data_IF_736142987730
#
_entry.id   IF_736142987730
#
_cell.length_a   1.000
_cell.length_b   1.000
_cell.length_c   1.000
_cell.angle_alpha   90.00
_cell.angle_beta   90.00
_cell.angle_gamma   90.00
#
_symmetry.space_group_name_H-M   'P 1'
#
loop_
_entity.id
_entity.type
_entity.pdbx_description
1 polymer ?
#
# COMPACT_ATOMS: atom_id res chain seq x y z
N UNK A 1 7.79 -24.27 2.15
CA UNK A 1 8.60 -23.82 1.35
C UNK A 1 9.59 -23.62 2.58
N UNK A 2 11.19 -23.92 2.64
CA UNK A 2 11.64 -24.04 3.85
C UNK A 2 12.51 -22.57 3.93
N UNK A 3 12.46 -21.80 2.52
CA UNK A 3 13.14 -20.45 2.46
C UNK A 3 12.61 -19.05 2.22
N UNK A 4 11.32 -19.59 2.42
CA UNK A 4 10.54 -18.07 1.84
C UNK A 4 10.24 -16.85 2.79
N UNK A 5 10.76 -15.76 2.96
CA UNK A 5 10.37 -14.38 3.89
C UNK A 5 8.98 -13.60 3.56
N UNK A 6 8.41 -14.15 4.77
CA UNK A 6 7.07 -12.97 4.70
C UNK A 6 7.23 -11.74 5.27
N UNK A 7 6.79 -10.76 3.82
CA UNK A 7 6.70 -9.24 4.78
C UNK A 7 5.26 -8.80 4.43
N UNK A 8 5.24 -7.10 4.86
CA UNK A 8 3.80 -6.31 5.09
C UNK A 8 4.21 -5.59 3.89
N UNK A 9 3.22 -5.46 2.80
CA UNK A 9 3.76 -4.48 1.51
C UNK A 9 3.82 -3.55 1.42
N UNK A 10 2.75 -2.92 2.56
CA UNK A 10 2.35 -1.68 3.44
C UNK A 10 3.47 -1.17 4.01
N UNK A 11 4.32 -1.84 4.78
CA UNK A 11 5.57 -1.15 5.57
C UNK A 11 6.80 -0.96 4.57
N UNK A 12 6.62 -1.80 3.80
CA UNK A 12 7.84 -1.72 2.77
C UNK A 12 7.70 -0.88 1.66
N UNK A 13 6.76 -0.51 1.00
CA UNK A 13 6.55 0.53 0.26
C UNK A 13 7.06 1.87 0.77
N UNK A 14 5.82 1.89 2.08
CA UNK A 14 6.28 3.21 2.80
C UNK A 14 7.68 3.43 3.51
N UNK A 15 8.55 2.40 3.64
CA UNK A 15 9.77 2.57 4.03
C UNK A 15 10.61 2.83 3.40
N UNK A 16 10.60 2.39 1.50
CA UNK A 16 11.22 3.15 0.43
C UNK A 16 10.94 4.41 0.65
N UNK A 17 9.54 4.86 0.33
CA UNK A 17 9.32 5.98 0.05
C UNK A 17 9.85 7.08 1.07
N UNK A 18 9.83 6.56 2.28
CA UNK A 18 9.97 7.36 3.40
C UNK A 18 11.75 7.50 3.65
N UNK A 19 12.34 6.87 3.00
CA UNK A 19 13.95 6.68 2.89
C UNK A 19 14.27 7.82 2.08
N UNK A 20 13.72 7.90 0.95
CA UNK A 20 13.96 8.90 -0.14
C UNK A 20 13.78 9.91 0.39
N UNK A 21 12.36 10.45 0.92
CA UNK A 21 12.40 11.56 1.89
C UNK A 21 13.30 11.96 2.51
N UNK A 22 13.59 11.16 3.47
CA UNK A 22 14.78 11.31 4.17
C UNK A 22 16.00 11.78 3.73
N UNK A 23 16.20 11.20 2.68
CA UNK A 23 17.24 11.59 1.41
C UNK A 23 17.42 13.21 0.50
N UNK A 24 15.87 13.63 0.53
CA UNK A 24 15.76 15.14 0.19
C UNK A 24 14.79 14.96 -1.46
N UNK A 25 13.87 13.68 -1.15
CA UNK A 25 13.50 13.34 -2.17
C UNK A 25 12.10 13.76 -1.89
N UNK A 26 10.93 14.79 -2.89
CA UNK A 26 10.02 15.13 -2.52
C UNK A 26 8.60 14.41 -3.18
N UNK A 27 7.56 13.72 -2.31
CA UNK A 27 6.40 13.26 -2.36
C UNK A 27 5.34 14.25 -2.61
N UNK A 28 4.75 14.32 -3.97
CA UNK A 28 3.30 14.79 -3.90
C UNK A 28 2.50 13.59 -4.51
N UNK A 29 1.96 13.82 -3.41
CA UNK A 29 0.45 12.90 -3.20
C UNK A 29 -0.95 13.59 -3.44
N UNK A 30 -1.52 13.02 -4.07
CA UNK A 30 -3.03 13.52 -4.80
C UNK A 30 -3.28 14.46 -5.91
N UNK A 31 -1.77 13.81 -6.77
CA UNK A 31 -0.83 14.64 -7.86
C UNK A 31 -1.51 13.96 -9.00
N UNK A 32 -2.07 13.75 -9.51
CA UNK A 32 -2.77 13.38 -10.08
C UNK A 32 -1.84 13.78 -12.45
N UNK A 33 -1.20 13.06 -12.84
CA UNK A 33 -0.74 13.14 -14.29
C UNK A 33 -2.02 13.19 -15.25
N UNK A 34 -2.34 14.37 -15.77
CA UNK A 34 -3.29 14.33 -16.91
C UNK A 34 -2.92 14.49 -18.34
N UNK A 35 -1.72 15.25 -18.88
CA UNK A 35 -0.98 14.89 -20.27
C UNK A 35 0.40 15.42 -19.92
N UNK A 36 1.09 15.15 -20.65
CA UNK A 36 2.57 15.20 -21.44
C UNK A 36 2.87 16.10 -22.29
N UNK A 37 3.85 16.95 -22.92
CA UNK A 37 4.05 17.70 -23.82
C UNK A 37 5.74 17.02 -24.10
N UNK A 38 5.58 16.41 -25.51
CA UNK A 38 6.85 16.18 -26.41
C UNK A 38 7.12 16.72 -27.36
N UNK A 39 8.34 17.26 -27.40
CA UNK A 39 8.73 17.81 -28.63
C UNK A 39 10.19 17.20 -28.83
N UNK A 40 10.78 17.05 -30.24
CA UNK A 40 11.79 16.84 -30.55
C UNK A 40 11.81 15.44 -29.80
N UNK A 41 11.58 14.41 -29.93
CA UNK A 41 11.08 12.87 -29.14
C UNK A 41 11.69 13.45 -27.42
N UNK A 42 11.58 14.19 -26.83
CA UNK A 42 11.80 14.38 -25.65
C UNK A 42 10.81 15.20 -24.72
N UNK A 43 9.86 14.41 -23.63
CA UNK A 43 9.48 15.32 -22.42
C UNK A 43 9.99 16.54 -22.20
N UNK A 44 8.85 17.35 -22.43
CA UNK A 44 9.08 19.13 -21.53
C UNK A 44 8.64 19.45 -20.62
N UNK A 45 7.47 18.73 -20.24
CA UNK A 45 6.65 18.92 -19.38
C UNK A 45 5.63 17.92 -19.04
N UNK A 46 5.27 18.07 -17.85
CA UNK A 46 4.42 17.26 -17.29
C UNK A 46 2.97 17.97 -16.56
N UNK A 47 2.14 18.02 -16.97
CA UNK A 47 0.21 18.67 -16.52
C UNK A 47 0.34 17.55 -15.15
N UNK A 48 -0.23 18.76 -14.47
CA UNK A 48 -0.98 17.43 -13.58
C UNK A 48 -1.89 18.52 -13.05
N UNK A 49 -2.66 17.88 -11.95
CA UNK A 49 -4.15 18.67 -11.87
C UNK A 49 -3.99 19.56 -10.23
N UNK A 50 -2.49 19.82 -10.25
CA UNK A 50 -1.70 20.83 -9.35
C UNK A 50 -0.30 21.96 -9.58
N UNK A 51 -0.76 21.67 -11.00
CA UNK A 51 0.35 22.38 -12.11
C UNK A 51 1.02 22.01 -12.90
N UNK A 52 2.38 22.44 -13.19
CA UNK A 52 2.96 21.53 -14.26
C UNK A 52 4.51 21.77 -13.75
N UNK A 53 4.93 20.35 -13.95
CA UNK A 53 6.83 20.33 -13.65
C UNK A 53 7.39 19.67 -15.02
N UNK A 54 8.46 20.36 -15.06
CA UNK A 54 9.61 20.34 -16.33
C UNK A 54 10.52 19.17 -15.87
N UNK A 55 10.22 18.01 -16.05
CA UNK A 55 11.42 16.73 -15.27
C UNK A 55 12.48 16.88 -16.44
N UNK A 56 13.67 16.56 -16.18
CA UNK A 56 15.48 15.77 -17.24
C UNK A 56 14.28 14.48 -17.60
N UNK A 57 13.97 13.50 -16.79
CA UNK A 57 13.91 12.31 -17.14
C UNK A 57 12.19 12.16 -16.26
N UNK A 58 11.85 10.89 -17.02
CA UNK A 58 10.63 10.85 -16.39
C UNK A 58 10.34 9.03 -16.59
N UNK A 59 10.15 8.85 -14.98
CA UNK A 59 10.15 7.01 -15.07
C UNK A 59 8.81 7.03 -14.62
N UNK A 60 8.24 5.71 -15.50
CA UNK A 60 6.74 5.14 -15.82
C UNK A 60 6.63 3.99 -14.47
N UNK A 61 6.21 4.44 -14.09
CA UNK A 61 5.78 3.34 -12.85
C UNK A 61 4.64 3.48 -12.32
N UNK A 62 3.48 3.58 -12.87
CA UNK A 62 2.05 3.96 -12.51
C UNK A 62 1.21 2.20 -12.79
N UNK A 63 1.84 1.65 -12.27
CA UNK A 63 1.21 0.26 -12.20
C UNK A 63 0.29 -0.26 -13.30
N UNK A 64 -1.04 -0.43 -12.83
CA UNK A 64 -2.30 -0.39 -13.53
C UNK A 64 -2.51 0.28 -15.03
N UNK A 65 -1.89 1.61 -14.60
CA UNK A 65 -2.10 2.95 -15.65
C UNK A 65 -0.90 2.97 -16.25
N UNK A 66 -0.07 2.30 -16.02
CA UNK A 66 1.41 2.20 -17.11
C UNK A 66 1.24 2.15 -18.53
N UNK A 67 0.49 1.32 -19.22
CA UNK A 67 0.25 1.89 -20.81
C UNK A 67 -0.51 2.97 -20.99
N UNK A 68 -1.64 3.36 -19.75
CA UNK A 68 -2.08 5.26 -20.30
C UNK A 68 -0.80 6.10 -20.19
N UNK A 69 -0.24 6.31 -19.34
CA UNK A 69 0.86 7.17 -19.06
C UNK A 69 1.65 7.16 -20.32
N UNK A 70 2.46 5.61 -20.80
CA UNK A 70 3.08 5.54 -22.06
C UNK A 70 1.91 6.48 -23.00
N UNK A 71 0.77 5.59 -23.38
CA UNK A 71 0.16 6.39 -24.33
C UNK A 71 -0.18 8.13 -24.39
N UNK A 72 0.11 9.00 -23.42
CA UNK A 72 0.44 10.80 -23.76
C UNK A 72 1.42 10.96 -24.33
N UNK A 73 2.31 10.09 -24.90
CA UNK A 73 3.75 10.49 -25.75
C UNK A 73 3.65 9.75 -26.30
N UNK A 74 2.87 9.03 -27.09
CA UNK A 74 2.60 8.26 -28.32
C UNK A 74 3.60 6.84 -28.11
N UNK A 75 4.03 6.42 -26.50
CA UNK A 75 5.13 5.55 -26.54
C UNK A 75 4.08 3.88 -26.57
N UNK A 76 3.50 3.46 -27.28
CA UNK A 76 2.21 2.60 -26.71
C UNK A 76 2.47 1.18 -27.49
N UNK A 77 3.71 0.68 -26.75
CA UNK A 77 4.05 -0.54 -27.88
C UNK A 77 3.68 -2.11 -26.39
N UNK A 78 2.70 -1.49 -25.48
CA UNK A 78 2.69 -2.44 -24.74
C UNK A 78 1.10 -1.78 -24.34
N UNK A 79 0.78 -2.43 -24.13
CA UNK A 79 -0.89 -2.82 -22.65
C UNK A 79 -0.80 -3.15 -21.81
N UNK A 80 -1.78 -2.53 -20.53
CA UNK A 80 -1.82 -3.50 -19.62
C UNK A 80 -3.48 -3.88 -19.64
N UNK A 81 -3.47 -5.51 -19.65
CA UNK A 81 -4.34 -6.51 -19.06
C UNK A 81 -4.46 -6.96 -17.54
N UNK A 82 -5.42 -6.18 -17.02
CA UNK A 82 -5.85 -5.91 -15.64
C UNK A 82 -5.90 -7.49 -15.30
N UNK A 83 -5.53 -8.30 -14.31
CA UNK A 83 -5.94 -9.31 -13.84
C UNK A 83 -6.85 -9.25 -12.35
N UNK A 84 -7.24 -9.25 -11.56
CA UNK A 84 -8.08 -9.36 -10.30
C UNK A 84 -8.06 -10.76 -9.87
N UNK A 85 -7.66 -10.38 -8.41
CA UNK A 85 -7.05 -11.59 -7.24
C UNK A 85 -8.29 -11.04 -5.98
N UNK A 86 -8.78 -11.80 -5.39
CA UNK A 86 -9.53 -12.00 -4.22
C UNK A 86 -9.07 -12.42 -3.21
N UNK A 87 -8.95 -11.76 -2.24
CA UNK A 87 -8.31 -12.26 -0.96
C UNK A 87 -9.51 -12.51 0.60
N UNK A 88 -9.00 -13.55 1.54
CA UNK A 88 -9.90 -13.97 2.47
C UNK A 88 -8.95 -13.63 3.81
N UNK A 89 -9.19 -12.72 4.83
CA UNK A 89 -8.47 -12.47 6.18
C UNK A 89 -9.08 -13.14 7.08
N UNK A 90 -8.24 -14.00 7.77
CA UNK A 90 -8.40 -14.55 9.39
C UNK A 90 -8.13 -13.29 10.36
N UNK A 91 -8.40 -13.73 11.68
CA UNK A 91 -7.79 -13.37 13.12
C UNK A 91 -6.55 -13.58 13.14
N UNK A 92 -6.12 -13.01 13.47
CA UNK A 92 -4.80 -13.35 14.00
C UNK A 92 -4.56 -14.39 15.38
N UNK A 93 -5.84 -14.24 16.12
CA UNK A 93 -6.01 -15.16 17.16
C UNK A 93 -6.21 -16.54 16.45
N UNK A 94 -6.15 -16.82 15.50
CA UNK A 94 -6.19 -18.13 14.93
C UNK A 94 -4.48 -18.63 14.13
N UNK A 95 -3.54 -17.44 14.33
CA UNK A 95 -2.42 -17.51 13.12
C UNK A 95 -1.18 -18.61 14.29
N UNK A 96 -1.91 -19.01 15.35
CA UNK A 96 -1.36 -20.20 15.79
C UNK A 96 -1.22 -21.64 15.09
N UNK A 97 -2.46 -21.51 14.98
CA UNK A 97 -2.66 -22.70 13.91
C UNK A 97 -1.86 -22.39 12.47
N UNK A 98 -1.02 -22.08 12.07
CA UNK A 98 -0.59 -22.11 10.95
C UNK A 98 1.06 -21.63 10.89
N UNK A 99 2.23 -22.99 10.70
CA UNK A 99 3.64 -22.48 10.83
C UNK A 99 4.57 -22.22 9.32
N UNK A 100 3.42 -22.56 8.67
CA UNK A 100 4.68 -22.47 7.26
C UNK A 100 3.16 -22.13 6.43
N UNK A 101 3.54 -21.55 5.11
CA UNK A 101 3.37 -21.87 3.89
C UNK A 101 2.71 -22.93 3.34
N UNK A 102 1.26 -22.80 2.87
CA UNK A 102 0.81 -24.13 2.84
C UNK A 102 0.13 -23.81 1.34
N UNK A 103 0.37 -24.62 0.40
CA UNK A 103 -0.26 -24.28 -1.13
C UNK A 103 -1.50 -25.79 -1.25
N UNK A 104 -2.42 -25.67 -1.26
CA UNK A 104 -3.11 -27.14 -1.67
C UNK A 104 -3.30 -27.66 -3.67
N UNK A 105 -1.76 -27.95 -4.20
CA UNK A 105 -1.82 -28.19 -5.63
C UNK A 105 -2.86 -29.29 -5.84
N UNK A 106 -4.00 -29.01 -6.55
CA UNK A 106 -5.17 -29.58 -7.29
C UNK A 106 -3.98 -30.19 -8.47
N UNK A 107 -4.55 -31.94 -8.74
CA UNK A 107 -3.76 -31.74 -10.02
C UNK A 107 -4.29 -31.30 -11.44
N UNK A 108 -5.26 -30.84 -11.05
CA UNK A 108 -6.07 -30.01 -12.30
C UNK A 108 -4.63 -28.39 -12.40
N UNK A 109 -4.07 -28.08 -11.43
CA UNK A 109 -3.50 -26.73 -11.37
C UNK A 109 -2.14 -27.23 -12.75
N UNK A 110 -1.61 -28.46 -13.16
CA UNK A 110 -0.60 -28.65 -14.00
C UNK A 110 -1.26 -28.17 -15.26
N UNK A 111 -2.50 -27.83 -15.58
CA UNK A 111 -2.95 -26.67 -16.51
C UNK A 111 -3.23 -25.53 -16.84
N UNK A 112 -2.80 -25.12 -15.08
CA UNK A 112 -3.46 -23.64 -14.94
C UNK A 112 -1.97 -23.07 -15.38
N UNK A 113 -1.51 -21.65 -15.67
CA UNK A 113 -0.92 -20.75 -15.18
C UNK A 113 -0.78 -20.33 -13.80
N UNK A 114 -2.05 -20.26 -13.16
CA UNK A 114 -1.82 -19.92 -11.70
C UNK A 114 -1.38 -21.18 -10.83
N UNK A 115 -0.41 -20.48 -9.99
CA UNK A 115 -0.40 -21.82 -9.18
C UNK A 115 -1.35 -21.66 -7.78
N UNK A 116 -2.64 -21.41 -8.13
CA UNK A 116 -3.80 -21.57 -7.64
C UNK A 116 -4.23 -20.80 -5.83
N UNK A 117 -3.18 -20.16 -5.75
CA UNK A 117 -3.39 -19.30 -4.67
C UNK A 117 -2.70 -20.33 -3.28
N UNK A 118 -2.59 -19.95 -1.70
CA UNK A 118 -2.43 -20.61 -0.68
C UNK A 118 -2.47 -19.48 0.53
N UNK A 119 -1.99 -20.26 1.67
CA UNK A 119 -2.44 -20.19 2.98
C UNK A 119 -1.11 -19.76 3.71
N UNK A 120 -1.18 -18.54 3.97
CA UNK A 120 -0.31 -17.47 4.25
C UNK A 120 -0.44 -17.20 5.44
N UNK A 121 0.74 -17.13 6.82
CA UNK A 121 0.92 -16.41 8.09
C UNK A 121 1.24 -15.12 7.74
N UNK A 122 0.61 -13.81 7.80
CA UNK A 122 1.47 -12.47 6.91
C UNK A 122 2.50 -12.41 8.54
N UNK A 123 2.97 -11.05 8.44
CA UNK A 123 4.34 -10.81 9.21
C UNK A 123 3.82 -10.44 10.74
N UNK A 124 2.23 -9.96 10.52
CA UNK A 124 1.26 -9.36 11.65
C UNK A 124 0.57 -10.72 12.30
N UNK A 125 0.83 -11.99 12.25
CA UNK A 125 0.12 -13.04 12.41
C UNK A 125 -1.18 -13.57 12.02
N UNK A 126 -2.05 -12.73 11.26
CA UNK A 126 -3.37 -13.12 10.62
C UNK A 126 -3.17 -14.34 9.39
N UNK A 127 -4.47 -15.19 9.06
CA UNK A 127 -4.19 -16.03 8.01
C UNK A 127 -4.89 -15.21 6.57
N UNK A 128 -3.86 -15.33 5.71
CA UNK A 128 -4.44 -14.87 4.82
C UNK A 128 -4.49 -15.97 3.60
N UNK A 129 -5.68 -16.57 2.88
CA UNK A 129 -6.13 -17.35 1.92
C UNK A 129 -6.25 -16.89 0.40
N UNK A 130 -6.04 -17.44 -0.48
CA UNK A 130 -6.01 -16.95 -1.74
C UNK A 130 -4.75 -16.83 -2.47
N UNK A 131 -4.48 -15.85 -3.58
CA UNK A 131 -5.65 -14.84 -3.76
C UNK A 131 -6.26 -16.42 -4.96
N UNK A 132 -7.70 -15.98 -5.39
CA UNK A 132 -7.61 -16.43 -7.03
C UNK A 132 -7.25 -15.32 -8.20
N UNK A 133 -7.50 -15.78 -9.30
CA UNK A 133 -6.87 -15.02 -10.27
C UNK A 133 -8.04 -14.93 -11.51
N UNK A 134 -8.26 -13.96 -12.09
CA UNK A 134 -9.15 -14.09 -13.47
C UNK A 134 -9.10 -12.51 -14.13
N UNK A 135 -9.32 -12.41 -15.01
CA UNK A 135 -8.96 -11.27 -15.86
C UNK A 135 -10.21 -10.29 -16.17
N UNK A 136 -10.52 -8.86 -15.87
CA UNK A 136 -10.63 -7.95 -15.90
C UNK A 136 -10.90 -6.98 -16.76
N UNK A 137 -11.57 -6.21 -17.23
CA UNK A 137 -11.49 -4.93 -17.78
C UNK A 137 -10.93 -3.63 -17.20
N UNK A 138 -11.60 -3.93 -15.59
CA UNK A 138 -11.16 -2.59 -14.64
C UNK A 138 -9.94 -2.80 -14.15
N UNK A 139 -9.49 -1.50 -14.21
CA UNK A 139 -8.16 -1.29 -13.89
C UNK A 139 -8.15 -0.69 -12.28
N UNK A 140 -9.31 -0.75 -11.55
CA UNK A 140 -9.42 -0.27 -10.55
C UNK A 140 -11.21 -0.39 -9.17
N UNK A 141 -11.03 -2.11 -10.37
CA UNK A 141 -12.57 -2.65 -9.74
C UNK A 141 -12.15 -3.27 -8.34
N UNK A 142 -12.01 -2.85 -7.49
CA UNK A 142 -11.70 -3.44 -6.08
C UNK A 142 -12.94 -4.18 -5.16
N UNK A 143 -14.16 -4.31 -5.52
CA UNK A 143 -15.25 -5.18 -5.72
C UNK A 143 -15.10 -6.52 -5.18
N UNK A 144 -15.80 -7.26 -4.41
CA UNK A 144 -15.39 -8.61 -4.34
C UNK A 144 -16.66 -9.93 -4.49
N UNK A 145 -16.55 -10.76 -5.29
CA UNK A 145 -17.85 -11.45 -5.28
C UNK A 145 -17.89 -12.34 -4.52
N UNK A 146 -19.21 -12.69 -3.63
CA UNK A 146 -19.35 -14.19 -3.40
C UNK A 146 -18.97 -15.53 -3.39
N UNK A 147 -19.68 -15.58 -4.96
CA UNK A 147 -18.73 -16.81 -5.47
C UNK A 147 -17.73 -17.02 -5.41
N UNK A 148 -17.10 -16.37 -5.46
CA UNK A 148 -15.64 -16.06 -5.49
C UNK A 148 -14.54 -16.75 -4.54
N UNK A 149 -14.97 -15.61 -3.12
CA UNK A 149 -14.78 -15.83 -2.01
C UNK A 149 -15.19 -17.61 -1.19
N UNK A 150 -16.26 -18.01 -1.63
CA UNK A 150 -16.95 -19.32 -1.49
C UNK A 150 -15.95 -20.66 -2.30
N UNK A 151 -15.36 -20.03 -3.47
CA UNK A 151 -14.67 -20.60 -3.85
C UNK A 151 -12.91 -20.67 -2.73
N UNK A 152 -12.39 -19.36 -2.78
CA UNK A 152 -11.03 -19.63 -1.95
C UNK A 152 -11.31 -20.61 -0.78
N UNK A 153 -12.57 -20.36 -0.02
CA UNK A 153 -12.54 -20.83 1.19
C UNK A 153 -13.02 -22.43 1.20
N UNK A 154 -13.77 -22.89 -0.03
CA UNK A 154 -14.15 -24.12 -0.08
C UNK A 154 -12.75 -24.99 -0.54
N UNK A 155 -11.65 -24.12 -1.09
CA UNK A 155 -10.19 -24.77 -1.36
C UNK A 155 -9.26 -24.73 -0.46
N UNK A 156 -9.30 -23.91 0.57
CA UNK A 156 -8.40 -23.44 1.60
C UNK A 156 -9.04 -23.21 3.27
N UNK A 157 -9.99 -23.41 2.92
CA UNK A 157 -10.21 -22.95 4.55
C UNK A 157 -10.40 -24.51 5.15
N UNK A 158 -10.45 -26.23 4.89
CA UNK A 158 -10.08 -27.23 5.46
C UNK A 158 -8.85 -27.81 5.24
N UNK A 159 -8.00 -27.09 5.00
CA UNK A 159 -6.40 -27.25 5.18
C UNK A 159 -6.07 -27.26 6.62
N UNK A 160 -6.96 -26.29 7.34
CA UNK A 160 -6.04 -26.12 8.38
C UNK A 160 -7.53 -26.24 9.47
N UNK A 161 -7.27 -27.37 10.71
CA UNK A 161 -8.22 -27.99 11.37
C UNK A 161 -8.34 -26.21 12.52
N UNK A 162 -9.31 -26.38 12.66
CA UNK A 162 -9.40 -25.69 13.71
C UNK A 162 -10.27 -23.42 13.34
N UNK A 163 -10.13 -23.68 11.92
CA UNK A 163 -10.81 -22.51 11.49
C UNK A 163 -12.25 -22.76 11.01
N UNK A 164 -12.84 -21.59 11.30
CA UNK A 164 -14.36 -21.40 11.21
C UNK A 164 -14.68 -20.01 10.28
N UNK A 165 -15.60 -19.77 9.78
CA UNK A 165 -16.50 -18.97 9.16
C UNK A 165 -16.91 -17.49 9.23
N UNK A 166 -16.83 -17.35 11.16
CA UNK A 166 -16.75 -16.90 11.95
C UNK A 166 -15.27 -16.19 12.27
N UNK A 167 -14.56 -16.51 12.12
CA UNK A 167 -13.09 -16.27 11.94
C UNK A 167 -12.35 -15.45 11.10
N UNK A 168 -13.18 -15.45 10.18
CA UNK A 168 -12.89 -14.27 8.64
C UNK A 168 -13.20 -12.91 9.48
N UNK A 169 -12.25 -12.04 9.07
CA UNK A 169 -12.59 -10.61 9.85
C UNK A 169 -12.67 -9.28 8.45
N UNK A 170 -12.01 -10.02 7.13
CA UNK A 170 -12.09 -9.07 6.05
C UNK A 170 -12.05 -9.88 4.63
N UNK A 171 -12.25 -9.56 3.50
CA UNK A 171 -12.04 -9.82 2.45
C UNK A 171 -11.78 -8.32 1.22
N UNK A 172 -11.09 -8.68 0.43
CA UNK A 172 -10.57 -7.41 -0.21
C UNK A 172 -9.95 -8.15 -1.84
N UNK A 173 -10.19 -7.37 -2.92
CA UNK A 173 -9.65 -7.56 -4.27
C UNK A 173 -8.49 -6.66 -4.38
N UNK A 174 -7.00 -6.60 -5.12
CA UNK A 174 -6.45 -6.65 -5.52
C UNK A 174 -6.13 -6.44 -6.96
N UNK A 175 -5.82 -5.60 -7.91
CA UNK A 175 -6.02 -5.75 -9.62
C UNK A 175 -4.41 -5.77 -10.00
N UNK A 176 -3.82 -6.89 -10.49
CA UNK A 176 -2.52 -6.75 -11.16
C UNK A 176 -2.32 -6.49 -12.58
N UNK A 177 -0.82 -5.49 -12.97
CA UNK A 177 -0.24 -4.75 -14.01
C UNK A 177 -0.38 -5.86 -14.86
N UNK A 178 -0.91 -6.73 -15.76
CA UNK A 178 -0.12 -7.74 -16.78
C UNK A 178 -0.31 -7.19 -17.93
N UNK A 179 0.52 -7.58 -18.57
CA UNK A 179 0.47 -7.23 -20.03
C UNK A 179 0.36 -9.03 -20.74
N UNK A 180 -0.15 -8.91 -22.23
CA UNK A 180 -0.46 -9.97 -22.57
C UNK A 180 0.82 -10.99 -23.09
N UNK A 181 2.06 -10.31 -22.91
CA UNK A 181 3.47 -11.27 -22.80
C UNK A 181 3.78 -11.84 -21.62
N UNK A 182 2.52 -11.43 -20.19
CA UNK A 182 2.81 -11.57 -19.61
C UNK A 182 4.19 -11.37 -18.28
N UNK A 183 5.19 -10.53 -19.00
CA UNK A 183 6.85 -10.33 -18.75
C UNK A 183 6.63 -8.54 -18.02
N UNK A 184 7.67 -8.46 -17.73
CA UNK A 184 7.87 -7.16 -16.52
C UNK A 184 8.52 -6.17 -17.73
N UNK A 185 8.17 -4.90 -18.11
CA UNK A 185 8.61 -4.05 -18.77
C UNK A 185 9.94 -3.01 -17.87
N UNK A 186 11.13 -3.57 -18.56
CA UNK A 186 11.91 -2.46 -17.24
C UNK A 186 13.00 -1.76 -17.95
N UNK A 187 12.54 -1.10 -19.32
CA UNK A 187 13.22 -0.69 -20.08
C UNK A 187 13.38 1.09 -20.30
N UNK A 188 14.74 1.90 -21.31
CA UNK A 188 14.16 3.18 -21.70
C UNK A 188 13.71 3.02 -22.90
N UNK A 189 12.61 4.01 -23.35
CA UNK A 189 11.85 4.03 -24.65
C UNK A 189 12.56 3.98 -25.11
N UNK A 190 12.50 3.38 -26.32
CA UNK A 190 13.06 3.36 -27.71
C UNK A 190 12.72 4.63 -28.85
N UNK A 191 11.22 5.29 -28.36
CA UNK A 191 11.10 6.67 -29.33
C UNK A 191 11.17 8.06 -28.48
N UNK A 192 11.04 7.84 -26.98
CA UNK A 192 11.19 8.60 -26.45
C UNK A 192 12.24 9.18 -25.45
N UNK A 193 13.53 10.05 -25.74
CA UNK A 193 14.63 10.33 -25.14
C UNK A 193 15.05 10.29 -23.77
N UNK A 194 13.82 10.91 -22.82
CA UNK A 194 14.21 10.61 -21.32
C UNK A 194 13.06 9.93 -20.82
N UNK A 195 12.44 8.73 -21.21
CA UNK A 195 11.38 8.21 -20.37
C UNK A 195 12.19 7.06 -19.89
N UNK A 196 11.52 5.95 -18.98
CA UNK A 196 12.13 5.08 -19.05
C UNK A 196 10.65 4.25 -18.49
N UNK A 197 10.85 3.04 -18.21
CA UNK A 197 9.11 2.02 -17.96
C UNK A 197 9.62 1.15 -16.72
N UNK A 198 8.65 1.15 -15.74
CA UNK A 198 8.92 0.32 -14.55
C UNK A 198 7.71 -0.49 -14.38
N UNK A 199 6.88 -1.05 -15.83
CA UNK A 199 5.36 -0.99 -16.12
C UNK A 199 5.26 -2.56 -16.17
N UNK A 200 4.07 -3.66 -16.52
CA UNK A 200 3.66 -4.81 -16.72
C UNK A 200 3.96 -5.67 -15.52
N UNK A 201 4.31 -4.73 -14.04
CA UNK A 201 4.51 -5.77 -13.20
C UNK A 201 3.46 -6.38 -12.26
N UNK A 202 3.60 -7.81 -12.34
CA UNK A 202 3.18 -8.69 -11.72
C UNK A 202 3.72 -9.46 -10.70
N UNK A 203 3.36 -10.44 -10.50
CA UNK A 203 3.97 -11.52 -9.10
C UNK A 203 5.13 -11.75 -10.27
N UNK A 204 6.52 -12.26 -9.30
CA UNK A 204 6.94 -11.98 -8.12
C UNK A 204 7.19 -10.26 -7.76
N UNK A 205 6.64 -9.08 -8.57
CA UNK A 205 7.24 -7.64 -8.44
C UNK A 205 7.14 -7.26 -6.97
N UNK A 206 6.54 -7.60 -6.51
CA UNK A 206 7.44 -7.13 -4.65
C UNK A 206 8.62 -7.87 -4.42
N UNK A 207 8.61 -8.81 -4.52
CA UNK A 207 10.44 -9.67 -4.25
C UNK A 207 11.09 -8.86 -5.62
N UNK A 208 11.05 -8.41 -6.29
CA UNK A 208 12.25 -8.17 -7.28
C UNK A 208 12.15 -6.65 -7.76
N UNK A 209 11.49 -6.04 -6.70
CA UNK A 209 11.05 -4.70 -6.49
C UNK A 209 12.51 -4.01 -6.39
N UNK A 210 13.47 -4.11 -5.45
CA UNK A 210 14.55 -3.75 -5.35
C UNK A 210 15.51 -3.80 -6.58
N UNK A 211 16.38 -5.14 -7.13
CA UNK A 211 16.77 -5.17 -8.42
C UNK A 211 15.57 -4.40 -9.63
N UNK A 212 14.95 -3.96 -10.05
CA UNK A 212 13.87 -3.68 -10.89
C UNK A 212 14.39 -1.69 -10.81
N UNK A 213 14.88 -1.62 -9.41
CA UNK A 213 14.98 -0.05 -9.06
C UNK A 213 16.37 -0.05 -9.17
N UNK A 214 17.11 -1.21 -9.31
CA UNK A 214 18.53 -0.75 -8.91
C UNK A 214 19.18 -0.57 -10.54
N UNK A 215 18.06 -1.19 -11.85
CA UNK A 215 18.15 -1.16 -13.29
C UNK A 215 17.18 -0.20 -13.88
N UNK A 216 16.55 0.60 -13.12
CA UNK A 216 15.75 1.80 -13.45
C UNK A 216 17.03 3.29 -13.28
N UNK A 217 17.78 3.01 -12.18
CA UNK A 217 18.83 3.78 -11.43
C UNK A 217 19.95 3.51 -12.72
N UNK A 218 20.06 3.19 -13.22
CA UNK A 218 21.31 2.65 -14.16
C UNK A 218 20.96 3.52 -15.52
N UNK A 219 19.41 3.23 -16.00
CA UNK A 219 18.95 3.78 -17.11
C UNK A 219 18.99 5.18 -16.92
N UNK A 220 18.88 5.73 -15.86
CA UNK A 220 18.34 7.29 -15.70
C UNK A 220 19.60 8.00 -15.46
N UNK A 221 20.16 7.29 -15.06
CA UNK A 221 21.70 7.49 -14.76
C UNK A 221 21.99 8.31 -16.29
N UNK A 222 22.26 6.78 -16.75
CA UNK A 222 23.01 7.52 -18.32
C UNK A 222 22.00 8.53 -19.14
N UNK A 223 21.06 8.71 -19.02
CA UNK A 223 20.17 9.57 -19.60
C UNK A 223 20.31 11.30 -18.91
N UNK A 224 20.45 11.44 -17.56
CA UNK A 224 21.17 12.55 -17.03
C UNK A 224 22.37 12.78 -16.95
N UNK A 225 23.07 11.93 -17.42
CA UNK A 225 24.24 12.05 -17.78
C UNK A 225 24.86 12.96 -18.66
N UNK A 226 23.90 12.91 -19.78
CA UNK A 226 24.07 13.33 -20.61
C UNK A 226 23.92 15.14 -20.74
N UNK A 227 22.76 15.45 -19.55
CA UNK A 227 22.47 16.86 -19.68
C UNK A 227 23.13 17.57 -18.27
N UNK A 228 23.48 16.69 -17.67
CA UNK A 228 23.89 16.98 -16.05
C UNK A 228 25.23 16.28 -15.91
N UNK A 229 26.46 16.50 -14.58
CA UNK A 229 26.78 15.79 -13.73
C UNK A 229 26.12 15.61 -12.82
N UNK A 230 26.03 13.73 -12.91
CA UNK A 230 25.41 12.76 -11.89
C UNK A 230 26.74 12.21 -10.43
N UNK A 231 26.57 12.91 -9.58
CA UNK A 231 27.02 11.86 -8.72
C UNK A 231 26.78 11.58 -7.54
N UNK A 232 26.81 10.42 -6.62
CA UNK A 232 26.47 10.13 -5.41
C UNK A 232 26.60 10.93 -3.99
N UNK A 233 25.69 10.88 -3.54
CA UNK A 233 25.45 11.84 -2.34
C UNK A 233 26.38 11.67 -1.12
N UNK A 234 27.12 12.64 -0.74
CA UNK A 234 27.74 12.54 0.26
C UNK A 234 27.34 11.80 1.64
N UNK A 235 26.19 12.19 1.60
CA UNK A 235 25.68 12.36 3.25
C UNK A 235 24.20 11.44 2.95
N UNK A 236 24.45 10.47 1.55
CA UNK A 236 23.09 9.19 1.98
C UNK A 236 22.88 8.62 3.40
N UNK A 237 21.90 8.64 3.36
CA UNK A 237 21.47 7.65 4.71
C UNK A 237 20.32 6.45 4.17
N UNK A 238 21.31 5.35 4.31
CA UNK A 238 20.72 4.31 4.18
C UNK A 238 19.31 3.60 5.50
N UNK A 239 19.64 4.28 6.51
CA UNK A 239 18.89 3.67 7.77
C UNK A 239 17.85 4.75 7.86
N UNK A 240 16.42 3.95 7.55
CA UNK A 240 15.01 4.55 8.07
C UNK A 240 14.42 4.09 9.39
N UNK A 241 14.56 4.76 10.58
CA UNK A 241 14.11 4.74 11.47
C UNK A 241 12.53 4.66 11.27
N UNK A 242 11.84 3.51 11.83
CA UNK A 242 10.17 3.37 11.90
C UNK A 242 9.97 3.66 13.59
N UNK A 243 7.99 3.79 12.89
CA UNK A 243 7.44 4.04 14.52
C UNK A 243 7.57 2.58 15.35
N UNK A 244 7.88 2.46 16.22
CA UNK A 244 7.94 1.91 17.24
C UNK A 244 6.46 1.34 17.26
N UNK A 245 6.26 -0.32 17.29
CA UNK A 245 5.40 -1.39 17.31
C UNK A 245 5.77 -1.95 18.64
N UNK A 246 4.63 -1.45 19.60
CA UNK A 246 4.72 -1.88 21.27
C UNK A 246 4.24 -2.98 21.33
N UNK A 247 3.57 -3.79 20.34
CA UNK A 247 2.64 -5.28 20.79
C UNK A 247 3.84 -5.89 20.79
N UNK A 248 4.92 -5.81 19.66
CA UNK A 248 5.90 -6.85 19.85
C UNK A 248 7.09 -6.41 20.58
N UNK A 249 7.13 -5.53 21.30
CA UNK A 249 8.33 -4.60 22.46
C UNK A 249 8.10 -6.14 23.30
N UNK A 250 9.06 -6.26 24.15
CA UNK A 250 9.18 -6.76 25.63
C UNK A 250 9.24 -5.92 26.72
N UNK A 251 8.20 -6.35 27.73
CA UNK A 251 7.75 -5.24 28.84
C UNK A 251 8.70 -4.12 29.01
N UNK A 252 9.66 -4.63 29.60
CA UNK A 252 11.49 -3.48 30.05
C UNK A 252 11.17 -2.49 29.24
N UNK A 253 11.30 -2.64 28.00
CA UNK A 253 11.58 -1.38 26.64
C UNK A 253 10.43 -0.77 26.46
N UNK A 254 9.09 -1.32 26.40
CA UNK A 254 8.03 -0.75 26.50
C UNK A 254 7.67 0.06 27.64
N UNK A 255 7.80 -0.45 28.72
CA UNK A 255 7.81 0.77 29.88
C UNK A 255 8.70 1.76 30.20
N UNK A 256 10.16 1.84 29.43
CA UNK A 256 10.83 2.82 29.72
C UNK A 256 10.44 3.98 28.49
N UNK A 257 9.66 3.42 27.25
CA UNK A 257 9.31 4.35 26.35
C UNK A 257 7.91 5.19 27.05
N UNK A 258 7.03 4.16 27.73
CA UNK A 258 5.94 4.90 28.61
C UNK A 258 6.41 5.96 29.12
N UNK A 259 7.85 5.36 29.78
CA UNK A 259 7.71 6.69 30.83
C UNK A 259 8.33 7.68 30.21
N UNK A 260 9.21 7.91 28.66
CA UNK A 260 9.30 8.76 28.41
C UNK A 260 8.55 9.47 27.60
N UNK A 261 7.66 9.12 26.44
CA UNK A 261 6.10 9.94 25.97
C UNK A 261 5.51 9.17 26.68
N UNK A 262 4.80 9.35 27.37
CA UNK A 262 3.25 8.94 28.05
C UNK A 262 2.30 8.52 27.17
N UNK A 263 1.79 9.10 25.99
CA UNK A 263 1.34 8.63 24.76
C UNK A 263 1.12 7.69 24.41
N UNK A 264 2.61 6.45 24.68
CA UNK A 264 2.60 5.15 24.23
C UNK A 264 1.84 4.33 25.48
N UNK A 265 1.36 5.30 26.15
CA UNK A 265 0.84 4.32 27.28
C UNK A 265 -0.76 4.12 27.09
N UNK A 266 -1.12 4.65 26.20
CA UNK A 266 -2.86 5.26 25.71
C UNK A 266 -2.96 4.37 25.01
N UNK A 267 -3.78 3.29 25.24
CA UNK A 267 -4.05 2.00 23.75
C UNK A 267 -5.34 2.72 23.13
N UNK A 268 -5.32 3.04 22.31
CA UNK A 268 -6.33 3.32 21.23
C UNK A 268 -6.88 2.18 20.21
N UNK A 269 -6.24 1.37 19.91
CA UNK A 269 -6.74 0.18 19.02
C UNK A 269 -6.45 -1.08 19.90
N UNK A 270 -7.75 -1.89 20.69
CA UNK A 270 -7.19 -2.70 21.53
C UNK A 270 -7.27 -4.20 20.64
N UNK A 271 -7.82 -4.36 19.28
CA UNK A 271 -7.77 -5.47 18.83
C UNK A 271 -6.15 -5.45 18.06
N UNK A 272 -5.37 -4.94 17.86
CA UNK A 272 -4.38 -4.82 17.52
C UNK A 272 -2.73 -4.12 18.46
N UNK A 273 -3.27 -3.96 19.71
CA UNK A 273 -3.03 -3.14 20.44
C UNK A 273 -2.08 -1.71 20.22
N UNK A 274 -2.32 -0.88 19.56
CA UNK A 274 -1.97 0.26 19.11
C UNK A 274 -1.92 1.30 19.61
N UNK A 275 -0.90 2.15 20.35
CA UNK A 275 -1.00 3.52 21.11
C UNK A 275 -1.14 4.71 20.51
N UNK A 276 -1.62 5.92 21.48
CA UNK A 276 -1.89 6.85 20.88
C UNK A 276 -0.46 7.38 20.39
N UNK A 277 0.62 7.14 20.99
CA UNK A 277 1.57 7.23 20.67
C UNK A 277 2.16 7.19 19.03
N UNK A 278 1.98 5.89 18.56
CA UNK A 278 2.38 5.32 17.17
C UNK A 278 1.30 5.89 16.31
N UNK A 279 -0.02 6.33 16.69
CA UNK A 279 -0.53 6.92 15.89
C UNK A 279 -0.40 8.81 15.57
N UNK A 280 0.29 9.43 16.85
CA UNK A 280 0.40 10.89 16.37
C UNK A 280 2.26 10.47 15.58
N UNK A 281 2.97 9.79 15.65
CA UNK A 281 4.23 9.52 15.44
C UNK A 281 3.74 8.68 13.11
N UNK A 282 2.97 8.30 13.23
CA UNK A 282 2.28 7.82 12.16
C UNK A 282 2.26 9.18 11.59
N UNK A 283 1.31 10.12 11.74
CA UNK A 283 0.67 11.25 11.22
C UNK A 283 1.96 12.52 11.07
N UNK A 284 2.81 12.46 12.15
CA UNK A 284 3.97 12.96 12.01
C UNK A 284 5.65 12.55 11.01
N UNK A 285 4.94 11.74 10.80
CA UNK A 285 6.15 10.82 9.41
C UNK A 285 6.63 11.79 8.30
N UNK A 286 7.78 11.01 7.66
CA UNK A 286 8.80 12.01 7.15
C UNK A 286 7.71 11.77 5.29
N UNK A 287 6.92 11.35 5.19
CA UNK A 287 5.49 11.45 4.71
C UNK A 287 4.14 11.51 5.75
N UNK A 288 4.18 12.13 5.80
CA UNK A 288 2.57 12.48 7.04
C UNK A 288 1.42 11.40 6.64
N UNK A 289 0.84 10.98 7.54
CA UNK A 289 -0.58 10.22 7.11
C UNK A 289 -1.94 11.42 7.84
N UNK A 290 -2.36 11.48 6.58
CA UNK A 290 -3.55 11.94 6.18
C UNK A 290 -4.93 12.06 6.30
N UNK A 291 -5.19 10.49 6.45
CA UNK A 291 -6.38 9.83 6.59
C UNK A 291 -6.11 8.41 7.46
N UNK A 292 -7.57 8.41 7.47
CA UNK A 292 -8.16 7.40 8.26
C UNK A 292 -6.99 5.68 8.34
N UNK A 293 -7.11 5.08 6.45
CA UNK A 293 -6.65 4.44 5.79
C UNK A 293 -4.92 4.57 5.82
N UNK A 294 -4.80 6.10 5.28
CA UNK A 294 -3.12 5.91 5.79
C UNK A 294 -2.55 5.44 7.27
N UNK A 295 -2.98 5.77 8.35
CA UNK A 295 -2.75 5.48 9.78
C UNK A 295 -2.90 4.30 9.87
N UNK A 296 -4.10 3.58 9.54
CA UNK A 296 -4.34 2.10 9.54
C UNK A 296 -2.89 1.33 9.04
N UNK A 297 -2.55 1.76 7.53
CA UNK A 297 -1.39 0.90 6.75
C UNK A 297 0.35 1.23 7.36
N UNK A 298 0.29 1.80 8.41
CA UNK A 298 1.67 2.25 9.15
C UNK A 298 1.43 1.49 10.48
N UNK A 299 0.19 1.60 11.13
CA UNK A 299 0.23 1.38 12.37
C UNK A 299 -1.02 -0.18 12.89
N UNK A 300 -1.88 -0.21 11.87
CA UNK A 300 -2.77 -1.40 11.72
C UNK A 300 -3.94 -0.46 13.03
N UNK A 301 -3.90 0.39 13.45
CA UNK A 301 -5.35 0.38 13.83
C UNK A 301 -6.56 1.14 12.86
N UNK A 302 -7.49 -0.35 13.33
CA UNK A 302 -8.22 -0.85 13.00
C UNK A 302 -7.92 -1.84 11.84
N UNK A 303 -7.13 -2.69 11.56
CA UNK A 303 -7.00 -3.88 11.13
C UNK A 303 -7.59 -5.10 11.92
N UNK A 304 -7.86 -5.04 12.82
CA UNK A 304 -7.74 -5.98 13.43
C UNK A 304 -9.65 -6.76 13.90
N UNK A 305 -10.01 -7.71 14.67
CA UNK A 305 -11.51 -8.52 14.60
C UNK A 305 -12.54 -7.22 14.09
N UNK A 306 -12.70 -6.28 14.63
CA UNK A 306 -13.48 -4.68 14.75
C UNK A 306 -13.80 -4.26 13.51
N UNK A 307 -12.43 -4.67 12.37
CA UNK A 307 -12.17 -3.62 11.51
C UNK A 307 -12.45 -1.94 11.51
N UNK A 308 -11.94 -1.05 12.40
CA UNK A 308 -12.26 0.07 12.80
C UNK A 308 -13.49 0.51 13.51
N UNK A 309 -14.40 -0.23 13.72
CA UNK A 309 -15.77 -0.36 14.10
C UNK A 309 -15.59 0.63 15.80
N UNK A 310 -14.43 0.18 16.45
CA UNK A 310 -13.97 1.10 17.59
C UNK A 310 -13.52 2.09 17.58
N UNK A 311 -12.15 2.41 16.45
CA UNK A 311 -11.01 2.76 17.37
C UNK A 311 -11.19 4.10 16.82
N UNK A 312 -12.22 4.03 15.21
CA UNK A 312 -11.91 4.86 14.57
C UNK A 312 -12.16 6.16 14.87
N UNK A 313 -13.42 7.10 15.78
CA UNK A 313 -13.40 8.49 16.10
C UNK A 313 -12.48 8.88 17.39
N UNK A 314 -11.48 7.97 17.90
CA UNK A 314 -10.92 8.20 18.53
C UNK A 314 -9.10 8.47 17.55
N UNK A 315 -9.29 7.88 16.19
CA UNK A 315 -8.36 7.70 15.20
C UNK A 315 -8.09 9.27 14.82
N UNK A 316 -9.36 9.28 14.11
CA UNK A 316 -9.81 10.63 13.79
C UNK A 316 -9.53 11.90 14.54
N UNK A 317 -10.43 12.03 15.74
CA UNK A 317 -9.57 13.07 16.52
C UNK A 317 -8.40 13.22 16.75
N UNK A 318 -7.81 12.10 17.48
CA UNK A 318 -6.49 12.63 17.07
C UNK A 318 -5.57 13.25 15.93
N UNK A 319 -5.96 12.57 14.66
CA UNK A 319 -5.74 13.04 13.26
C UNK A 319 -5.88 14.58 13.48
N UNK A 320 -7.84 15.18 13.71
CA UNK A 320 -7.71 16.72 13.80
C UNK A 320 -6.79 17.31 14.63
N UNK A 321 -6.27 16.93 15.91
CA UNK A 321 -5.86 17.40 16.96
C UNK A 321 -4.24 17.73 16.22
N UNK A 322 -3.70 16.29 16.03
CA UNK A 322 -1.93 16.70 15.53
C UNK A 322 -2.18 17.27 13.87
N UNK A 323 -3.01 17.42 13.29
CA UNK A 323 -3.03 17.72 12.13
C UNK A 323 -3.35 19.42 11.71
N UNK A 324 -4.33 19.58 12.54
CA UNK A 324 -4.89 21.15 12.04
C UNK A 324 -6.22 20.88 10.81
N UNK A 325 -5.94 19.36 10.66
CA UNK A 325 -7.59 19.47 9.57
C UNK A 325 -8.99 19.08 10.52
N UNK A 326 -9.88 19.68 9.88
CA UNK A 326 -11.26 20.41 10.33
C UNK A 326 -11.78 18.58 10.09
N UNK A 327 -12.30 17.95 11.64
CA UNK A 327 -12.98 16.44 11.76
C UNK A 327 -13.80 16.23 10.34
N UNK A 328 -14.11 17.07 9.43
CA UNK A 328 -15.72 16.75 8.69
C UNK A 328 -14.49 16.86 7.21
N UNK A 329 -13.43 17.08 7.36
CA UNK A 329 -12.48 17.52 6.27
C UNK A 329 -11.48 15.67 6.14
N UNK A 330 -11.77 14.96 7.26
CA UNK A 330 -11.11 13.74 7.37
C UNK A 330 -11.50 12.77 6.71
N UNK A 331 -10.94 12.18 5.93
CA UNK A 331 -11.39 10.82 4.89
C UNK A 331 -10.88 9.43 5.49
N UNK A 332 -11.77 8.60 4.97
CA UNK A 332 -11.29 7.20 5.32
C UNK A 332 -10.11 6.69 4.32
N UNK A 333 -9.82 6.63 3.03
CA UNK A 333 -8.76 6.69 2.28
C UNK A 333 -8.98 7.72 0.98
N UNK A 334 -8.66 9.00 1.84
CA UNK A 334 -8.46 10.04 0.46
C UNK A 334 -9.85 10.67 -0.30
N UNK A 335 -9.86 11.58 -0.82
CA UNK A 335 -10.68 12.19 -2.60
C UNK A 335 -12.40 12.18 -1.71
N UNK A 336 -12.78 11.75 -2.04
CA UNK A 336 -14.63 11.67 -2.10
C UNK A 336 -15.08 10.54 -0.71
N UNK A 337 -14.14 9.73 -0.02
CA UNK A 337 -14.20 9.22 1.19
C UNK A 337 -14.81 9.55 2.52
N UNK A 338 -14.80 10.80 2.69
CA UNK A 338 -15.60 11.07 3.99
C UNK A 338 -16.27 10.50 4.93
N UNK A 339 -15.87 10.41 6.11
CA UNK A 339 -16.57 9.71 7.13
C UNK A 339 -17.69 10.36 8.15
N UNK A 340 -18.02 11.78 7.94
CA UNK A 340 -18.64 12.48 8.88
C UNK A 340 -19.46 13.16 7.50
N UNK A 341 -20.76 13.35 8.08
CA UNK A 341 -21.51 14.00 6.90
C UNK A 341 -21.61 15.88 7.43
N UNK A 342 -21.82 15.98 9.06
CA UNK A 342 -22.19 17.00 9.73
C UNK A 342 -22.12 16.87 11.32
N UNK A 343 -22.58 17.70 11.63
CA UNK A 343 -22.43 17.69 13.47
C UNK A 343 -24.11 17.44 13.95
N UNK A 344 -24.11 16.34 14.45
CA UNK A 344 -25.56 15.75 15.00
C UNK A 344 -25.94 16.90 16.24
N UNK A 345 -26.81 18.13 16.39
CA UNK A 345 -27.03 18.42 17.01
C UNK A 345 -26.21 19.51 17.85
N UNK A 346 -26.48 21.18 17.78
CA UNK A 346 -26.01 22.26 18.86
C UNK A 346 -25.98 21.58 20.29
N UNK A 347 -25.40 20.55 20.66
CA UNK A 347 -25.12 20.23 21.85
C UNK A 347 -24.62 21.31 22.71
N UNK A 348 -24.93 22.49 23.53
CA UNK A 348 -24.57 22.86 24.91
C UNK A 348 -23.58 22.27 25.60
N UNK A 349 -22.39 21.66 25.02
CA UNK A 349 -20.90 22.17 26.67
C UNK A 349 -19.90 21.47 25.90
N UNK A 350 -19.12 22.34 26.17
CA UNK A 350 -17.65 22.52 25.99
C UNK A 350 -16.91 21.26 26.08
N UNK A 351 -16.39 21.05 24.76
CA UNK A 351 -15.32 19.71 25.09
C UNK A 351 -15.13 18.76 23.97
N UNK A 352 -16.81 18.18 22.94
CA UNK A 352 -16.87 17.31 22.02
C UNK A 352 -18.05 17.22 21.34
N UNK A 353 -17.48 17.55 20.15
CA UNK A 353 -18.41 17.55 19.06
C UNK A 353 -18.67 16.53 19.08
N UNK A 354 -20.39 16.11 18.35
CA UNK A 354 -20.89 14.58 18.24
C UNK A 354 -21.17 14.79 16.69
N UNK A 355 -20.94 13.76 15.59
CA UNK A 355 -20.64 13.67 14.47
C UNK A 355 -21.28 13.20 14.06
N UNK A 356 -22.12 12.85 12.90
CA UNK A 356 -23.07 12.19 12.20
C UNK A 356 -22.23 11.26 11.37
N UNK A 357 -21.78 10.09 11.68
CA UNK A 357 -21.70 8.99 11.10
C UNK A 357 -22.35 8.64 9.82
N UNK A 358 -21.43 8.62 7.74
CA UNK A 358 -22.26 8.31 7.10
C UNK A 358 -22.23 6.87 6.76
#
# INVERSE_FOLDING_TARGET
>A
MPTAGILSPYKMTIAFAENAVMNGVEVSLNTIVQSMEKKDGKILSVSTNRGIIRPKVVINAAGVYSDKIAAMVDDQFFTIHPRKGEIVLVDKKKGHLLYSIVSNPTLTTSKSTSKGGGVIKTSEGNILMGPNSYEQPFKEDFTTKKENIDEILKKHMNIISGLSHADIITYFAGVRAATYEEDFIVEKSEYVKNLVHAAGIQSPGLASAPAIAEDIEKMTIEILSKVKDVKRKDNWNPIRKGIPELSSMKDKERSALIKKRPDYGEIICRCEEVSKGEIIDAINAPIPAKSIDAIKRRTRAGMGRCQSGFCMPLVAKILEEESGLDMKTITKKGNASKILEGKTRKGQNEGGGNYEAL
#
